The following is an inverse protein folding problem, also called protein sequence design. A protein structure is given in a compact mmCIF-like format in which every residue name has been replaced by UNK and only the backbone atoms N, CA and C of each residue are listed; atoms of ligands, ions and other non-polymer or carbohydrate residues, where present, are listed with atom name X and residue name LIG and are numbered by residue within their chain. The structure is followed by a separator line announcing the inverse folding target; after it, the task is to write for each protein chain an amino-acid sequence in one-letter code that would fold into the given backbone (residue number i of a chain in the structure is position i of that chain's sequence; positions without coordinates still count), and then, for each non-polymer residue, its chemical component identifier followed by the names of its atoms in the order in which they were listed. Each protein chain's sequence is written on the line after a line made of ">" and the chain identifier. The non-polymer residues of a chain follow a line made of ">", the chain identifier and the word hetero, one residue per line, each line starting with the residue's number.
data_IF_268724843061
#
_entry.id   IF_268724843061
#
_cell.length_a   1.000
_cell.length_b   1.000
_cell.length_c   1.000
_cell.angle_alpha   90.00
_cell.angle_beta   90.00
_cell.angle_gamma   90.00
#
_symmetry.space_group_name_H-M   'P 1'
#
loop_
_entity.id
_entity.type
_entity.pdbx_description
1 polymer ?
#
# COMPACT_ATOMS: atom_id res chain seq x y z
N UNK A 1 11.22 -13.83 1.97
CA UNK A 1 11.19 -12.30 1.26
C UNK A 1 9.93 -11.67 0.58
N UNK A 2 9.68 -10.57 0.88
CA UNK A 2 8.45 -9.94 0.60
C UNK A 2 8.36 -9.22 -0.52
N UNK A 3 9.50 -9.75 -1.71
CA UNK A 3 9.29 -8.67 -2.52
C UNK A 3 9.40 -9.92 -4.02
N UNK A 4 8.84 -10.07 -5.21
CA UNK A 4 8.82 -11.20 -6.09
C UNK A 4 9.72 -11.90 -6.27
N UNK A 5 9.54 -12.82 -6.61
CA UNK A 5 10.34 -14.13 -6.69
C UNK A 5 11.75 -13.28 -8.37
N UNK A 6 10.68 -12.82 -9.29
CA UNK A 6 11.64 -12.61 -9.92
C UNK A 6 12.27 -11.13 -9.99
N UNK A 7 12.31 -10.26 -8.76
CA UNK A 7 13.05 -9.48 -8.07
C UNK A 7 13.99 -10.04 -7.44
N UNK A 8 14.18 -11.49 -6.42
CA UNK A 8 15.22 -11.98 -5.87
C UNK A 8 16.24 -12.31 -6.79
N UNK A 9 15.49 -13.03 -7.84
CA UNK A 9 16.76 -14.04 -9.09
C UNK A 9 17.22 -12.75 -10.00
N UNK A 10 16.96 -11.04 -9.73
CA UNK A 10 18.14 -10.17 -10.15
C UNK A 10 18.94 -9.74 -9.58
N UNK A 11 18.94 -10.65 -8.06
CA UNK A 11 20.26 -10.25 -6.78
C UNK A 11 20.55 -11.41 -6.88
N UNK A 12 20.01 -12.66 -6.42
CA UNK A 12 20.70 -13.90 -6.17
C UNK A 12 20.25 -15.12 -7.10
N UNK A 13 21.17 -16.05 -7.29
CA UNK A 13 21.19 -17.18 -8.72
C UNK A 13 19.76 -17.89 -8.11
N UNK A 14 19.79 -18.66 -9.09
CA UNK A 14 18.43 -19.02 -9.41
C UNK A 14 18.45 -20.23 -8.68
N UNK A 15 19.54 -20.96 -8.58
CA UNK A 15 19.69 -22.12 -7.36
C UNK A 15 19.28 -21.71 -6.13
N UNK A 16 18.91 -20.15 -5.94
CA UNK A 16 18.76 -20.57 -4.53
C UNK A 16 17.17 -20.51 -4.29
N UNK A 17 16.54 -21.35 -3.57
CA UNK A 17 15.47 -21.07 -3.05
C UNK A 17 14.73 -19.85 -2.49
N UNK A 18 13.87 -19.46 -2.84
CA UNK A 18 13.03 -18.68 -3.10
C UNK A 18 11.53 -18.73 -1.77
N UNK A 19 11.36 -18.44 -0.84
CA UNK A 19 9.98 -18.50 0.21
C UNK A 19 9.62 -16.72 0.18
N UNK A 20 8.31 -16.71 -0.37
CA UNK A 20 7.30 -15.63 -0.32
C UNK A 20 7.08 -15.74 1.54
N UNK A 21 7.70 -14.51 2.16
CA UNK A 21 6.94 -13.92 3.86
C UNK A 21 6.83 -12.53 3.80
N UNK A 22 6.17 -11.94 4.07
CA UNK A 22 5.51 -11.11 4.27
C UNK A 22 5.75 -10.37 5.31
N UNK A 23 6.02 -8.88 5.67
CA UNK A 23 5.68 -8.72 6.90
C UNK A 23 4.40 -8.25 7.52
N UNK A 24 4.62 -8.71 8.42
CA UNK A 24 2.87 -8.97 8.71
C UNK A 24 2.41 -7.55 9.65
N UNK A 25 0.90 -7.69 9.75
CA UNK A 25 0.77 -6.38 10.59
C UNK A 25 0.23 -6.66 12.06
N UNK A 26 0.85 -5.90 12.99
CA UNK A 26 0.47 -6.27 14.57
C UNK A 26 -1.09 -6.08 14.49
N UNK A 27 -2.17 -7.43 14.74
CA UNK A 27 -3.33 -7.68 14.43
C UNK A 27 -4.24 -7.08 15.88
N UNK A 28 -3.78 -6.99 16.45
CA UNK A 28 -3.74 -5.97 17.98
C UNK A 28 -4.11 -4.59 17.48
N UNK A 29 -4.00 -4.52 17.12
CA UNK A 29 -3.67 -3.19 16.16
C UNK A 29 -4.73 -2.26 15.31
N UNK A 30 -5.75 -3.43 15.06
CA UNK A 30 -6.65 -3.77 13.83
C UNK A 30 -7.74 -3.68 14.30
N UNK A 31 -7.98 -4.28 15.69
CA UNK A 31 -9.50 -4.32 16.40
C UNK A 31 -10.12 -3.06 16.11
N UNK A 32 -11.66 -3.37 16.57
CA UNK A 32 -12.10 -2.21 17.05
C UNK A 32 -12.30 -1.10 16.31
N UNK A 33 -12.19 -1.27 14.60
CA UNK A 33 -12.18 -0.39 13.53
C UNK A 33 -13.12 0.68 13.75
N UNK A 34 -13.42 1.66 13.59
CA UNK A 34 -14.51 2.62 13.29
C UNK A 34 -15.22 2.40 11.96
N UNK A 35 -16.61 2.28 12.58
CA UNK A 35 -17.15 1.90 11.41
C UNK A 35 -16.63 2.47 9.83
N UNK A 36 -17.11 2.00 8.52
CA UNK A 36 -16.89 2.85 7.90
C UNK A 36 -17.61 4.02 7.36
N UNK A 37 -18.74 3.79 7.14
CA UNK A 37 -19.71 4.98 7.18
C UNK A 37 -19.52 5.95 7.98
N UNK A 38 -18.88 6.63 9.12
CA UNK A 38 -18.30 6.74 9.70
C UNK A 38 -17.02 7.87 9.67
N UNK A 39 -16.56 7.80 8.64
CA UNK A 39 -14.91 7.98 8.64
C UNK A 39 -15.16 9.41 7.24
N UNK A 40 -14.52 9.74 6.93
CA UNK A 40 -14.27 10.75 5.95
C UNK A 40 -14.02 10.41 4.51
N UNK A 41 -15.40 10.44 3.91
CA UNK A 41 -15.75 9.88 2.84
C UNK A 41 -15.56 10.91 1.34
N UNK A 42 -15.28 11.74 1.51
CA UNK A 42 -14.69 13.44 1.00
C UNK A 42 -13.70 13.46 0.33
N UNK A 43 -12.84 12.77 0.66
CA UNK A 43 -11.13 12.56 1.04
C UNK A 43 -10.66 11.65 0.74
N UNK A 44 -9.36 11.72 -0.21
CA UNK A 44 -8.40 10.38 -0.11
C UNK A 44 -7.38 10.55 0.61
N UNK A 45 -7.05 9.52 1.59
CA UNK A 45 -5.90 9.57 2.44
C UNK A 45 -4.81 9.22 1.72
N UNK A 46 -3.54 10.17 1.37
CA UNK A 46 -2.35 9.87 0.91
C UNK A 46 -1.02 10.14 2.44
N UNK A 47 -0.40 9.31 2.74
CA UNK A 47 0.25 9.13 3.73
C UNK A 47 1.96 8.67 4.00
N UNK A 48 2.68 9.22 4.02
CA UNK A 48 4.27 8.55 4.01
C UNK A 48 4.97 9.88 3.20
N UNK A 49 5.86 9.37 3.27
CA UNK A 49 7.18 10.51 1.98
C UNK A 49 6.54 10.18 0.82
N UNK A 50 6.63 11.03 -0.12
CA UNK A 50 6.47 11.37 -1.45
C UNK A 50 7.75 11.48 -2.35
N UNK A 51 8.82 11.78 -1.49
CA UNK A 51 10.01 12.47 -2.40
C UNK A 51 9.88 14.20 -2.74
N UNK A 52 11.18 14.09 -2.98
CA UNK A 52 11.58 15.72 -3.40
C UNK A 52 10.94 15.62 -4.58
N UNK A 53 9.79 16.20 -5.35
CA UNK A 53 9.57 16.83 -6.75
C UNK A 53 10.17 18.24 -7.28
N UNK A 54 10.84 18.70 -6.40
CA UNK A 54 11.51 19.85 -6.91
C UNK A 54 12.23 20.18 -8.08
N UNK A 55 12.36 20.93 -9.08
CA UNK A 55 13.22 20.56 -10.52
C UNK A 55 14.63 20.31 -9.78
N UNK A 56 15.02 21.19 -9.65
CA UNK A 56 16.61 21.01 -9.32
C UNK A 56 17.08 19.56 -8.36
N UNK A 57 16.11 19.61 -7.73
CA UNK A 57 16.14 18.35 -6.98
C UNK A 57 15.98 17.06 -7.64
N UNK A 58 14.96 17.12 -8.55
CA UNK A 58 14.95 15.86 -9.71
C UNK A 58 16.27 15.52 -10.23
N UNK A 59 16.78 16.82 -10.73
CA UNK A 59 17.97 16.36 -11.72
C UNK A 59 19.01 16.32 -10.88
N UNK A 60 19.24 17.01 -9.81
CA UNK A 60 20.71 16.69 -9.19
C UNK A 60 20.41 14.58 -8.90
N UNK A 61 18.93 14.39 -8.20
CA UNK A 61 19.55 13.23 -7.88
C UNK A 61 19.05 12.23 -9.36
N UNK A 62 18.33 12.40 -10.20
CA UNK A 62 19.07 12.22 -11.04
C UNK A 62 20.04 11.87 -11.99
N UNK A 63 21.26 12.54 -11.22
CA UNK A 63 22.38 12.54 -12.09
C UNK A 63 23.26 11.63 -10.73
N UNK A 64 22.93 11.68 -9.50
CA UNK A 64 23.67 11.02 -8.23
C UNK A 64 23.20 9.18 -8.60
N UNK A 65 21.62 9.41 -8.95
CA UNK A 65 21.07 7.63 -8.51
C UNK A 65 19.91 7.80 -10.11
N UNK A 66 20.65 7.44 -11.11
CA UNK A 66 19.49 7.66 -12.45
C UNK A 66 18.00 6.48 -12.13
N UNK A 67 18.66 5.61 -11.85
CA UNK A 67 17.73 4.27 -10.85
C UNK A 67 17.05 3.78 -10.30
N UNK A 68 17.76 4.75 -8.91
CA UNK A 68 16.70 4.31 -8.01
C UNK A 68 16.87 5.59 -7.11
N UNK A 69 16.02 6.72 -7.10
CA UNK A 69 15.82 7.74 -5.97
C UNK A 69 14.70 8.02 -5.14
N UNK A 70 14.15 8.71 -4.54
CA UNK A 70 13.28 8.72 -3.68
C UNK A 70 11.65 9.33 -4.51
N UNK A 71 11.99 10.25 -5.37
CA UNK A 71 11.65 10.60 -6.33
C UNK A 71 10.48 9.32 -7.71
N UNK A 72 11.70 9.36 -7.81
CA UNK A 72 11.30 7.74 -8.96
C UNK A 72 10.44 6.55 -8.11
N UNK A 73 11.14 6.55 -6.80
CA UNK A 73 10.12 5.36 -6.08
C UNK A 73 8.18 5.72 -5.77
N UNK A 74 8.21 7.48 -5.88
CA UNK A 74 6.82 7.97 -5.17
C UNK A 74 6.02 8.14 -6.27
N UNK A 75 6.73 8.30 -7.83
CA UNK A 75 6.02 9.39 -8.74
C UNK A 75 4.87 9.50 -8.91
N UNK A 76 3.41 8.23 -8.75
CA UNK A 76 2.12 8.39 -8.36
C UNK A 76 1.44 8.90 -7.50
N UNK A 77 2.32 8.54 -5.98
CA UNK A 77 1.98 9.07 -4.89
C UNK A 77 2.00 10.73 -4.88
N UNK A 78 3.43 11.12 -5.35
CA UNK A 78 3.83 12.65 -5.68
C UNK A 78 2.84 13.36 -6.26
N UNK A 79 2.10 12.64 -7.42
CA UNK A 79 1.16 13.11 -8.44
C UNK A 79 -0.09 13.30 -7.74
N UNK A 80 -0.46 12.45 -6.66
CA UNK A 80 -1.87 12.08 -6.03
C UNK A 80 -1.69 13.61 -5.30
N UNK A 81 -0.72 13.89 -4.29
CA UNK A 81 -0.06 14.80 -3.59
C UNK A 81 -1.06 16.39 -4.00
N UNK A 82 -0.88 16.28 -5.19
CA UNK A 82 -1.20 17.68 -5.82
C UNK A 82 -2.94 17.92 -5.81
N UNK A 83 -3.89 16.94 -5.99
CA UNK A 83 -5.42 16.71 -6.23
C UNK A 83 -5.71 17.63 -4.91
N UNK A 84 -6.88 18.14 -4.91
CA UNK A 84 -7.51 18.98 -3.69
C UNK A 84 -8.28 18.37 -3.14
N UNK A 85 -8.65 17.16 -3.70
CA UNK A 85 -9.57 15.88 -2.83
C UNK A 85 -8.68 15.04 -2.35
N UNK A 86 -7.52 15.05 -1.94
CA UNK A 86 -6.48 14.20 -1.78
C UNK A 86 -5.59 14.72 -0.46
N UNK A 87 -5.76 14.47 1.32
CA UNK A 87 -5.08 15.17 1.96
C UNK A 87 -3.49 14.24 2.27
N UNK A 88 -2.65 15.07 2.49
CA UNK A 88 -1.10 14.31 2.59
C UNK A 88 -1.12 14.45 3.80
N UNK A 89 -0.47 13.54 4.21
CA UNK A 89 0.07 13.35 6.00
C UNK A 89 1.07 12.67 5.60
N UNK A 90 2.56 13.68 5.95
CA UNK A 90 3.65 13.39 5.94
C UNK A 90 4.21 12.56 7.32
N UNK A 91 5.00 11.79 7.09
CA UNK A 91 5.43 10.71 8.23
C UNK A 91 6.59 11.47 8.98
N UNK A 92 7.23 12.55 8.68
CA UNK A 92 8.43 13.22 9.35
C UNK A 92 7.86 13.98 10.32
N UNK A 93 6.44 14.61 10.44
CA UNK A 93 5.89 15.52 11.33
C UNK A 93 4.44 15.54 11.49
N UNK A 94 4.45 14.79 11.83
CA UNK A 94 2.95 13.94 12.79
C UNK A 94 3.28 12.86 14.14
N UNK A 95 2.01 12.93 14.41
CA UNK A 95 2.01 11.55 15.54
C UNK A 95 1.32 10.21 15.37
N UNK A 96 0.84 10.49 14.15
CA UNK A 96 0.72 9.12 13.51
C UNK A 96 1.81 8.10 12.72
N UNK A 97 2.72 7.97 13.87
CA UNK A 97 3.47 7.06 13.28
C UNK A 97 3.85 5.34 13.76
N UNK A 98 4.44 4.29 13.19
CA UNK A 98 4.72 2.86 14.28
C UNK A 98 2.73 2.51 14.33
N UNK A 99 2.63 2.53 15.89
CA UNK A 99 1.04 2.03 16.34
C UNK A 99 0.01 2.78 16.22
N UNK A 100 0.41 4.12 16.45
CA UNK A 100 -0.76 5.62 15.95
C UNK A 100 -1.48 5.23 14.22
N UNK A 101 -0.63 4.45 13.74
CA UNK A 101 -0.54 4.47 12.20
C UNK A 101 -2.16 4.00 11.78
N UNK A 102 -2.85 2.98 12.45
CA UNK A 102 -4.04 2.50 12.15
C UNK A 102 -4.94 3.83 12.73
N UNK A 103 -4.37 4.71 13.40
CA UNK A 103 -5.43 5.62 13.94
C UNK A 103 -5.57 6.43 12.58
N UNK A 104 -4.81 7.01 12.38
CA UNK A 104 -4.77 8.01 11.08
C UNK A 104 -6.08 7.32 9.78
N UNK A 105 -5.50 5.89 9.52
CA UNK A 105 -6.22 5.51 8.67
C UNK A 105 -7.58 4.95 9.34
N UNK A 106 -8.05 5.20 9.84
CA UNK A 106 -9.65 5.09 10.30
C UNK A 106 -10.32 6.45 10.21
N UNK A 107 -9.68 7.90 10.08
CA UNK A 107 -10.15 8.87 10.04
C UNK A 107 -11.05 8.63 8.30
N UNK A 108 -10.27 8.02 7.53
CA UNK A 108 -10.61 7.70 6.33
C UNK A 108 -11.26 6.52 5.83
N UNK A 109 -12.37 6.80 4.87
CA UNK A 109 -13.12 5.39 4.16
C UNK A 109 -11.76 5.22 3.20
N UNK A 110 -10.66 5.92 2.48
CA UNK A 110 -10.09 5.42 1.45
C UNK A 110 -8.79 6.09 1.78
N UNK A 111 -7.85 5.46 1.47
CA UNK A 111 -6.00 5.68 1.05
C UNK A 111 -5.41 4.67 0.36
N UNK A 112 -4.42 5.83 0.20
CA UNK A 112 -3.46 5.60 -1.38
C UNK A 112 -2.54 4.84 -0.82
N UNK A 113 -2.31 3.29 -1.51
CA UNK A 113 -0.98 2.10 -1.17
C UNK A 113 -0.13 2.80 -2.59
N UNK A 114 0.95 3.12 -3.09
CA UNK A 114 1.27 3.75 -4.16
C UNK A 114 3.22 3.34 -4.04
N UNK A 115 3.82 2.48 -4.61
CA UNK A 115 4.91 2.74 -4.52
C UNK A 115 5.49 2.39 -6.10
N UNK A 116 5.98 2.39 -6.79
CA UNK A 116 6.76 2.43 -8.63
C UNK A 116 6.90 1.49 -8.54
N UNK A 117 8.06 0.88 -7.74
CA UNK A 117 9.33 -0.73 -8.08
C UNK A 117 8.23 -1.44 -6.97
N UNK A 118 8.14 -1.49 -6.03
CA UNK A 118 7.51 -2.73 -4.52
C UNK A 118 6.32 -2.27 -4.35
N UNK A 119 5.49 -3.32 -4.23
CA UNK A 119 4.61 -2.74 -2.57
C UNK A 119 5.04 -2.97 -1.54
N UNK A 120 4.71 -2.11 -0.87
CA UNK A 120 5.33 -1.61 0.69
C UNK A 120 4.00 -2.21 1.60
N UNK A 121 4.33 -1.85 2.89
CA UNK A 121 3.61 -2.23 4.11
C UNK A 121 2.03 -1.91 4.16
N UNK A 122 1.78 -0.52 3.17
CA UNK A 122 0.65 0.55 2.98
C UNK A 122 -0.19 -0.83 2.42
N UNK A 123 0.04 -1.43 1.08
CA UNK A 123 -0.67 -2.46 0.35
C UNK A 123 -1.51 -2.94 1.24
N UNK A 124 -1.59 -3.76 2.79
CA UNK A 124 -1.74 -4.42 3.72
C UNK A 124 -2.01 -3.52 4.93
N UNK A 125 -1.22 -2.81 5.17
CA UNK A 125 -1.78 -1.52 6.21
C UNK A 125 -3.39 -0.98 6.28
N UNK A 126 -3.32 -0.82 5.00
CA UNK A 126 -4.28 0.04 4.63
C UNK A 126 -6.02 -0.55 4.69
N UNK A 127 -5.95 -1.93 4.09
CA UNK A 127 -7.14 -2.66 4.02
C UNK A 127 -7.60 -3.07 4.96
N UNK A 128 -6.03 -3.46 6.05
CA UNK A 128 -6.38 -4.14 7.45
C UNK A 128 -6.84 -2.98 8.51
N UNK A 129 -6.89 -1.72 8.41
CA UNK A 129 -7.57 -0.71 9.16
C UNK A 129 -9.16 -0.91 8.40
N UNK A 130 -9.20 -1.79 7.64
CA UNK A 130 -10.97 -1.54 6.88
C UNK A 130 -10.86 -0.15 5.96
N UNK A 131 -9.99 0.32 5.56
CA UNK A 131 -9.81 1.34 4.22
C UNK A 131 -10.20 0.60 2.50
N UNK A 132 -11.07 0.91 2.22
CA UNK A 132 -11.02 0.81 0.97
C UNK A 132 -9.59 1.44 0.03
N UNK A 133 -8.92 0.52 -0.46
CA UNK A 133 -7.29 0.54 -0.76
C UNK A 133 -7.08 1.11 -2.23
N UNK A 134 -7.05 2.10 -2.45
CA UNK A 134 -6.09 2.57 -4.31
C UNK A 134 -4.71 1.61 -4.17
N UNK A 135 -4.53 1.26 -5.18
CA UNK A 135 -3.02 0.13 -4.99
C UNK A 135 -2.79 0.48 -6.43
N UNK A 136 -1.21 1.20 -6.50
CA UNK A 136 -0.77 0.94 -7.64
C UNK A 136 -0.22 -0.25 -8.00
N UNK A 137 -0.80 -0.87 -8.89
CA UNK A 137 -0.31 -2.05 -9.25
C UNK A 137 -0.48 -1.95 -11.10
N UNK A 138 0.99 -2.32 -11.32
CA UNK A 138 2.04 -2.32 -12.74
C UNK A 138 2.47 -3.25 -12.72
N UNK A 139 3.38 -3.86 -14.26
CA UNK A 139 3.89 -4.60 -14.44
C UNK A 139 5.24 -4.23 -14.04
N UNK A 140 5.62 -2.80 -13.46
CA UNK A 140 6.94 -2.46 -13.10
C UNK A 140 7.43 -2.91 -11.38
N UNK A 141 6.08 -2.79 -10.99
CA UNK A 141 5.87 -2.97 -9.19
C UNK A 141 5.38 -4.54 -9.23
N UNK A 142 5.25 -5.23 -10.08
CA UNK A 142 4.69 -6.74 -9.85
C UNK A 142 3.35 -6.73 -8.74
N UNK A 143 2.81 -5.67 -8.52
CA UNK A 143 1.59 -5.78 -7.05
C UNK A 143 0.71 -6.83 -7.21
N UNK A 144 0.60 -7.39 -8.28
CA UNK A 144 -0.01 -8.81 -8.11
C UNK A 144 0.18 -10.09 -7.01
N UNK A 145 1.34 -10.20 -7.13
CA UNK A 145 1.94 -11.11 -6.04
C UNK A 145 1.88 -10.85 -4.66
N UNK A 146 1.01 -9.39 -4.26
CA UNK A 146 0.17 -9.65 -2.85
C UNK A 146 -0.77 -10.27 -3.05
N UNK A 147 -1.11 -10.29 -4.28
CA UNK A 147 -2.91 -11.10 -4.04
C UNK A 147 -3.97 -10.63 -4.25
N UNK A 148 -4.27 -9.06 -4.09
CA UNK A 148 -5.21 -8.54 -3.98
C UNK A 148 -5.88 -8.53 -5.38
N UNK A 149 -6.96 -8.46 -5.64
CA UNK A 149 -7.98 -8.41 -6.77
C UNK A 149 -8.57 -7.08 -7.07
N UNK A 150 -8.71 -6.60 -8.06
CA UNK A 150 -9.10 -5.05 -8.54
C UNK A 150 -10.46 -5.61 -8.66
N UNK A 151 -11.75 -4.13 -7.79
CA UNK A 151 -12.89 -4.19 -7.68
C UNK A 151 -13.36 -5.41 -6.84
N UNK A 152 -12.21 -6.37 -5.97
CA UNK A 152 -13.28 -7.21 -5.20
C UNK A 152 -12.60 -7.19 -3.78
N UNK A 153 -11.27 -6.76 -3.25
CA UNK A 153 -10.47 -6.74 -1.95
C UNK A 153 -9.44 -5.40 -1.88
N UNK A 154 -9.41 -4.72 -3.21
CA UNK A 154 -9.09 -3.46 -3.61
C UNK A 154 -9.23 -2.67 -4.90
N UNK A 155 -9.13 -1.45 -5.09
CA UNK A 155 -9.36 -0.77 -6.38
C UNK A 155 -7.69 -0.52 -6.95
N UNK A 156 -7.38 -1.24 -8.15
CA UNK A 156 -6.30 -1.01 -8.87
C UNK A 156 -5.96 -0.05 -9.42
N UNK A 157 -4.88 1.42 -9.51
CA UNK A 157 -4.64 2.58 -9.85
C UNK A 157 -3.33 2.56 -11.04
N UNK A 158 -2.95 3.07 -11.34
CA UNK A 158 -1.76 3.72 -12.28
C UNK A 158 -1.52 4.91 -12.38
N UNK A 159 -0.68 5.36 -13.22
CA UNK A 159 -0.04 7.14 -13.47
C UNK A 159 -1.39 6.92 -14.81
N UNK A 160 -2.41 5.93 -15.55
CA UNK A 160 -3.16 6.57 -16.13
C UNK A 160 -4.66 6.56 -15.76
N UNK A 161 -4.84 5.94 -15.07
CA UNK A 161 -6.47 5.77 -14.84
C UNK A 161 -6.53 6.43 -13.23
N UNK A 162 -5.57 6.61 -12.37
CA UNK A 162 -5.89 7.22 -10.75
C UNK A 162 -6.92 8.20 -10.49
N UNK A 163 -7.12 9.39 -11.30
CA UNK A 163 -7.50 10.43 -11.50
C UNK A 163 -9.28 9.88 -11.13
N UNK A 164 -9.49 9.14 -12.71
CA UNK A 164 -10.68 8.35 -12.86
C UNK A 164 -11.04 7.47 -11.42
N UNK A 165 -10.64 6.87 -11.35
CA UNK A 165 -10.70 5.98 -10.19
C UNK A 165 -11.12 6.33 -9.08
N UNK A 166 -10.53 7.80 -8.69
CA UNK A 166 -10.85 8.75 -7.45
C UNK A 166 -12.10 9.24 -7.65
N UNK A 167 -12.35 9.81 -9.11
CA UNK A 167 -13.67 10.38 -9.23
C UNK A 167 -14.99 9.81 -8.95
N UNK A 168 -15.06 8.44 -9.88
CA UNK A 168 -15.59 7.37 -9.73
C UNK A 168 -16.10 6.87 -8.19
N UNK A 169 -15.32 7.24 -7.20
CA UNK A 169 -15.59 6.84 -5.81
C UNK A 169 -16.42 8.23 -5.55
N UNK A 170 -15.61 9.50 -5.62
CA UNK A 170 -16.23 10.61 -4.91
C UNK A 170 -17.15 10.73 -5.58
N UNK A 171 -18.31 10.49 -6.54
CA UNK A 171 -19.33 10.82 -7.31
C UNK A 171 -20.31 10.26 -6.63
N UNK A 172 -19.45 8.93 -5.74
CA UNK A 172 -20.87 8.42 -5.54
C UNK A 172 -19.97 7.47 -4.12
N UNK A 173 -19.70 7.85 -3.20
CA UNK A 173 -18.93 7.54 -1.98
C UNK A 173 -20.21 6.91 -0.92
N UNK A 174 -21.44 6.71 -1.32
CA UNK A 174 -22.09 6.36 -0.32
C UNK A 174 -23.06 4.75 -1.26
N UNK A 175 -22.49 4.57 -2.09
CA UNK A 175 -22.31 3.41 -2.69
C UNK A 175 -21.44 2.12 -1.86
N UNK A 176 -22.59 1.31 -1.66
CA UNK A 176 -22.60 0.10 -0.82
C UNK A 176 -21.53 -0.65 -1.18
N UNK A 177 -21.16 -0.66 -2.17
CA UNK A 177 -20.06 -1.32 -2.95
C UNK A 177 -18.48 -1.37 -2.45
N UNK A 178 -18.11 -0.06 -1.97
CA UNK A 178 -16.95 0.56 -1.65
C UNK A 178 -16.84 0.11 -0.42
N UNK A 179 -17.94 -0.07 0.81
CA UNK A 179 -17.54 -1.01 1.95
C UNK A 179 -17.47 -2.26 1.73
N UNK A 180 -18.72 -2.73 0.30
CA UNK A 180 -17.83 -4.64 0.39
C UNK A 180 -16.51 -4.33 -0.08
N UNK A 181 -15.57 -3.80 -1.04
CA UNK A 181 -14.55 -4.26 -1.13
C UNK A 181 -13.75 -3.76 -0.07
N UNK A 182 -13.62 -2.77 0.70
CA UNK A 182 -12.90 -2.70 1.84
C UNK A 182 -13.09 -3.56 2.66
N UNK A 183 -14.29 -3.95 3.12
CA UNK A 183 -14.33 -5.08 3.91
C UNK A 183 -13.40 -6.15 3.58
N UNK A 184 -13.96 -7.09 2.47
CA UNK A 184 -12.88 -8.10 1.85
C UNK A 184 -11.64 -7.67 1.76
N UNK A 185 -11.13 -6.72 1.59
CA UNK A 185 -9.77 -6.48 1.49
C UNK A 185 -9.49 -6.71 2.87
N UNK A 186 -10.38 -5.74 4.20
CA UNK A 186 -9.80 -6.21 5.70
C UNK A 186 -9.88 -7.39 5.85
N UNK A 187 -10.62 -8.51 5.68
CA UNK A 187 -10.46 -9.95 5.97
C UNK A 187 -9.02 -10.57 5.11
N UNK A 188 -8.92 -10.47 3.55
CA UNK A 188 -8.15 -10.84 3.24
C UNK A 188 -6.29 -10.15 3.66
N UNK A 189 -6.63 -8.92 3.90
CA UNK A 189 -5.09 -8.56 4.50
C UNK A 189 -5.15 -9.17 6.27
N UNK A 190 -5.93 -9.13 6.62
CA UNK A 190 -5.93 -9.88 8.11
C UNK A 190 -5.38 -11.19 8.18
N UNK A 191 -6.03 -11.93 7.37
CA UNK A 191 -5.60 -13.77 7.14
C UNK A 191 -4.22 -13.78 6.70
N UNK A 192 -3.47 -12.89 5.63
CA UNK A 192 -2.60 -13.20 4.78
C UNK A 192 -1.54 -12.26 5.56
N UNK A 193 -1.73 -11.50 5.93
CA UNK A 193 -0.30 -10.17 6.19
C UNK A 193 -1.00 -9.97 7.75
N UNK A 194 -0.91 -10.82 8.68
CA UNK A 194 -0.85 -11.11 10.02
C UNK A 194 0.86 -11.30 10.72
N UNK A 195 1.20 -10.78 11.79
CA UNK A 195 2.41 -11.76 12.32
C UNK A 195 2.35 -12.71 12.12
N UNK A 196 1.44 -13.70 12.61
CA UNK A 196 1.35 -15.06 13.15
C UNK A 196 1.44 -15.53 11.69
N UNK A 197 0.77 -15.23 10.68
CA UNK A 197 1.25 -15.83 9.32
C UNK A 197 2.19 -15.75 9.00
N UNK A 198 2.67 -14.63 9.15
CA UNK A 198 4.48 -14.40 8.71
C UNK A 198 5.27 -15.12 9.75
N UNK A 199 4.97 -15.49 10.67
CA UNK A 199 5.99 -16.56 11.47
C UNK A 199 5.75 -18.01 11.60
N UNK A 200 4.38 -18.22 11.10
CA UNK A 200 4.24 -19.61 10.85
C UNK A 200 4.81 -19.78 9.47
N UNK A 201 4.99 -19.21 8.56
CA UNK A 201 5.40 -19.78 7.32
C UNK A 201 7.54 -19.65 7.53
N UNK A 202 7.50 -19.11 8.38
CA UNK A 202 9.41 -18.87 8.64
C UNK A 202 9.83 -20.12 9.45
N UNK A 203 9.04 -20.63 10.34
CA UNK A 203 8.95 -22.05 10.86
C UNK A 203 9.20 -22.50 9.84
N UNK A 204 7.87 -23.02 9.62
CA UNK A 204 7.75 -24.18 8.20
C UNK A 204 9.28 -24.20 7.33
N UNK A 205 9.37 -23.20 7.14
CA UNK A 205 10.76 -22.83 5.89
C UNK A 205 11.69 -23.56 7.21
N UNK A 206 12.05 -23.48 8.29
CA UNK A 206 12.99 -23.72 8.54
C UNK A 206 12.87 -25.22 9.07
N UNK A 207 11.88 -25.59 9.47
CA UNK A 207 11.33 -27.26 9.60
C UNK A 207 11.79 -27.77 7.91
N UNK A 208 11.69 -27.01 7.10
CA UNK A 208 11.98 -27.78 5.81
C UNK A 208 13.39 -28.40 5.35
N UNK A 209 14.45 -27.24 6.17
CA UNK A 209 15.93 -27.60 6.22
C UNK A 209 17.25 -28.05 6.92
N UNK A 210 16.20 -28.88 7.88
CA UNK A 210 16.77 -29.52 8.85
C UNK A 210 16.02 -31.40 8.40
#
# INVERSE_FOLDING_TARGET
>A
NFFPESFFHKVYPKEFNYKKIFYGVESSLFKDLKPFNDRIKNKILNSGNIGNDKFLNKIINDIRNPKWNSYRCKILRSKCSKLNFVDYFSTINNDYVNDHYPLLLQKYQTAIAADTYTPVQKYWEIPAAGCLAFMEVTEKNEGLHTGFIDNETSIFINEKNYVQKFQEYLEDANNPKWKEIAQAGNDFALKNFNNDAGVSSLADLMAELI
#
